data_IF_248477794730
#
_entry.id   IF_248477794730
#
_cell.length_a   1.000
_cell.length_b   1.000
_cell.length_c   1.000
_cell.angle_alpha   90.00
_cell.angle_beta   90.00
_cell.angle_gamma   90.00
#
_symmetry.space_group_name_H-M   'P 1'
#
loop_
_entity.id
_entity.type
_entity.pdbx_description
1 polymer ?
#
# COMPACT_ATOMS: atom_id res chain seq x y z
N UNK A 1 -25.54 -12.97 23.78
CA UNK A 1 -26.09 -11.90 23.93
C UNK A 1 -24.74 -11.31 22.57
N UNK A 2 -25.08 -11.05 21.46
CA UNK A 2 -24.10 -10.57 20.42
C UNK A 2 -24.38 -8.80 20.71
N UNK A 3 -23.23 -8.84 21.16
CA UNK A 3 -22.97 -6.94 21.05
C UNK A 3 -22.89 -6.28 20.30
N UNK A 4 -23.73 -5.38 19.40
CA UNK A 4 -23.68 -4.31 18.33
C UNK A 4 -22.89 -3.48 18.71
N UNK A 5 -22.48 -3.18 18.15
CA UNK A 5 -21.12 -1.52 17.90
C UNK A 5 -22.51 -0.93 17.98
N UNK A 6 -22.04 0.25 18.57
CA UNK A 6 -22.80 1.65 18.64
C UNK A 6 -22.09 2.28 17.63
N UNK A 7 -22.71 3.26 16.54
CA UNK A 7 -22.37 4.15 15.98
C UNK A 7 -20.95 4.88 15.98
N UNK A 8 -20.63 5.23 17.38
CA UNK A 8 -19.20 5.72 17.76
C UNK A 8 -18.26 4.83 17.58
N UNK A 9 -18.67 3.52 18.11
CA UNK A 9 -17.63 2.52 17.87
C UNK A 9 -17.34 2.11 16.02
N UNK A 10 -18.17 2.39 15.42
CA UNK A 10 -17.82 2.03 13.97
C UNK A 10 -17.03 2.92 13.17
N UNK A 11 -17.06 4.44 13.66
CA UNK A 11 -16.66 5.63 13.02
C UNK A 11 -15.13 5.75 13.86
N UNK A 12 -15.08 5.15 15.09
CA UNK A 12 -13.56 5.06 15.62
C UNK A 12 -12.76 3.91 15.03
N UNK A 13 -13.48 2.66 14.93
CA UNK A 13 -13.20 1.82 14.03
C UNK A 13 -12.37 1.96 12.29
N UNK A 14 -13.48 2.88 11.90
CA UNK A 14 -13.67 3.65 10.67
C UNK A 14 -11.96 4.79 10.45
N UNK A 15 -11.99 5.69 11.19
CA UNK A 15 -10.68 6.37 11.42
C UNK A 15 -9.95 5.54 12.18
N UNK A 16 -9.82 5.08 12.84
CA UNK A 16 -8.52 4.05 12.97
C UNK A 16 -8.33 3.18 11.79
N UNK A 17 -8.72 2.83 10.61
CA UNK A 17 -8.91 1.77 9.41
C UNK A 17 -7.94 3.01 8.80
N UNK A 18 -8.42 4.43 8.59
CA UNK A 18 -7.81 5.43 8.05
C UNK A 18 -6.57 5.35 7.96
N UNK A 19 -6.44 5.91 9.55
CA UNK A 19 -4.87 5.96 9.78
C UNK A 19 -3.99 5.14 9.98
N UNK A 20 -4.64 3.57 9.85
CA UNK A 20 -3.20 2.38 9.65
C UNK A 20 -3.14 2.44 8.08
N UNK A 21 -3.56 3.06 7.20
CA UNK A 21 -3.06 2.93 5.56
C UNK A 21 -2.55 4.32 5.08
N UNK A 22 -3.05 5.28 5.54
CA UNK A 22 -2.33 7.01 5.67
C UNK A 22 -0.68 6.58 6.21
N UNK A 23 0.40 5.91 5.00
CA UNK A 23 1.92 5.92 5.58
C UNK A 23 2.47 6.78 5.08
N UNK A 24 3.65 6.84 4.79
CA UNK A 24 4.60 7.55 3.90
C UNK A 24 4.04 7.41 2.40
N UNK A 25 4.08 6.31 1.87
CA UNK A 25 3.56 6.07 0.23
C UNK A 25 2.31 7.28 -0.06
N UNK A 26 1.65 7.04 0.73
CA UNK A 26 0.46 7.63 0.60
C UNK A 26 0.01 9.71 0.52
N UNK A 27 1.26 9.87 1.06
CA UNK A 27 1.91 11.43 1.41
C UNK A 27 2.53 11.58 0.00
N UNK A 28 3.20 10.83 -0.24
CA UNK A 28 4.33 11.28 -1.66
C UNK A 28 3.91 10.94 -3.16
N UNK A 29 3.23 9.81 -2.92
CA UNK A 29 2.54 9.31 -4.63
C UNK A 29 1.95 9.96 -5.03
N UNK A 30 0.86 10.49 -4.31
CA UNK A 30 -0.33 11.23 -5.52
C UNK A 30 -0.14 12.97 -5.73
N UNK A 31 0.75 13.35 -5.14
CA UNK A 31 1.44 14.91 -5.77
C UNK A 31 2.61 14.50 -6.51
N UNK A 32 3.06 13.32 -6.77
CA UNK A 32 4.17 12.75 -7.50
C UNK A 32 3.42 12.53 -8.84
N UNK A 33 2.16 11.80 -8.91
CA UNK A 33 1.65 11.71 -10.04
C UNK A 33 0.90 12.87 -10.84
N UNK A 34 0.40 13.82 -9.75
CA UNK A 34 -0.20 14.63 -9.71
C UNK A 34 0.79 16.02 -10.33
N UNK A 35 2.01 16.16 -10.38
CA UNK A 35 2.77 17.27 -11.11
C UNK A 35 3.27 16.19 -12.65
N UNK A 36 3.41 14.91 -12.66
CA UNK A 36 4.09 14.29 -13.91
C UNK A 36 2.49 14.17 -15.13
N UNK A 37 1.36 13.85 -14.36
CA UNK A 37 -0.19 13.52 -15.12
C UNK A 37 -0.23 15.15 -15.81
N UNK A 38 -0.38 16.44 -14.90
CA UNK A 38 -0.32 17.30 -15.35
C UNK A 38 -1.85 17.76 -16.02
N UNK A 39 -2.13 18.34 -17.22
CA UNK A 39 -3.77 17.98 -17.41
C UNK A 39 -4.49 17.09 -17.53
N UNK A 40 -3.71 15.91 -17.60
CA UNK A 40 -4.31 14.52 -17.55
C UNK A 40 -4.74 13.84 -15.90
N UNK A 41 -4.13 15.04 -14.80
CA UNK A 41 -4.25 14.53 -13.66
C UNK A 41 -5.39 13.61 -13.23
N UNK A 42 -6.95 14.04 -13.44
CA UNK A 42 -8.05 13.36 -13.69
C UNK A 42 -8.18 11.70 -13.68
N UNK A 43 -7.78 11.60 -15.36
CA UNK A 43 -7.85 10.12 -15.79
C UNK A 43 -7.03 9.38 -15.01
N UNK A 44 -5.66 9.93 -14.76
CA UNK A 44 -5.09 9.16 -14.13
C UNK A 44 -5.19 9.03 -12.44
N UNK A 45 -5.81 9.74 -11.73
CA UNK A 45 -6.07 9.40 -10.51
C UNK A 45 -7.27 8.46 -10.31
N UNK A 46 -8.45 8.49 -11.37
CA UNK A 46 -9.62 7.04 -11.36
C UNK A 46 -8.07 5.87 -11.40
N UNK A 47 -7.28 6.06 -12.13
CA UNK A 47 -6.49 4.82 -12.40
C UNK A 47 -5.91 4.61 -10.83
N UNK A 48 -5.43 5.66 -10.53
CA UNK A 48 -4.44 5.20 -9.29
C UNK A 48 -5.65 5.29 -7.81
N UNK A 49 -6.59 5.37 -7.91
CA UNK A 49 -7.92 5.19 -6.82
C UNK A 49 -8.19 4.08 -6.90
N UNK A 50 -8.05 2.71 -7.94
CA UNK A 50 -8.76 1.80 -7.96
C UNK A 50 -7.61 1.22 -7.51
N UNK A 51 -6.59 0.99 -7.74
CA UNK A 51 -5.11 0.61 -7.17
C UNK A 51 -4.90 0.78 -5.70
N UNK A 52 -5.17 2.33 -5.31
CA UNK A 52 -4.44 2.50 -3.63
C UNK A 52 -6.01 2.97 -2.91
N UNK A 53 -6.84 2.80 -3.12
CA UNK A 53 -8.10 2.74 -2.66
C UNK A 53 -9.23 1.38 -2.66
N UNK A 54 -9.58 0.95 -3.68
CA UNK A 54 -10.50 0.11 -4.33
C UNK A 54 -10.14 -1.31 -3.68
N UNK A 55 -8.94 -1.23 -4.01
CA UNK A 55 -8.12 -2.83 -3.76
C UNK A 55 -8.09 -2.96 -2.34
N UNK A 56 -7.63 -2.00 -1.65
CA UNK A 56 -7.10 -2.08 -0.37
C UNK A 56 -8.30 -2.49 0.49
N UNK A 57 -9.59 -1.52 0.35
CA UNK A 57 -10.78 -2.13 0.35
C UNK A 57 -11.36 -3.30 0.54
N UNK A 58 -11.45 -3.57 -0.69
CA UNK A 58 -11.71 -5.01 -1.20
C UNK A 58 -10.98 -6.38 -0.38
N UNK A 59 -9.47 -5.50 -0.24
CA UNK A 59 -8.86 -6.49 0.12
C UNK A 59 -9.11 -6.97 1.98
N UNK A 60 -9.68 -5.86 2.62
CA UNK A 60 -10.20 -5.75 4.11
C UNK A 60 -11.45 -6.65 4.17
N UNK A 61 -12.18 -6.40 3.21
CA UNK A 61 -13.55 -7.16 3.29
C UNK A 61 -13.42 -8.49 2.66
N UNK A 62 -12.33 -8.64 1.74
CA UNK A 62 -11.96 -10.17 1.30
C UNK A 62 -11.32 -10.99 2.97
N UNK A 63 -10.57 -10.57 3.79
CA UNK A 63 -10.46 -10.95 4.91
C UNK A 63 -11.30 -10.85 5.88
N UNK A 64 -11.81 -10.10 6.17
CA UNK A 64 -13.20 -10.38 6.78
C UNK A 64 -14.22 -11.15 6.83
N UNK A 65 -14.38 -11.45 5.53
CA UNK A 65 -15.04 -12.58 4.85
C UNK A 65 -14.42 -13.80 5.23
N UNK A 66 -13.37 -14.14 4.87
CA UNK A 66 -12.57 -15.49 5.35
C UNK A 66 -12.57 -15.52 7.04
N UNK A 67 -12.32 -14.79 7.61
CA UNK A 67 -12.16 -14.81 9.08
C UNK A 67 -10.61 -14.68 9.67
N UNK A 68 -9.76 -14.38 8.65
CA UNK A 68 -8.41 -13.79 8.87
C UNK A 68 -7.89 -13.82 8.72
N UNK A 69 -6.54 -14.24 8.30
CA UNK A 69 -5.06 -12.97 7.39
C UNK A 69 -4.72 -13.51 6.35
N UNK A 70 -3.79 -12.99 5.48
CA UNK A 70 -3.51 -13.36 4.31
C UNK A 70 -3.18 -15.01 3.63
N UNK A 71 -3.09 -15.74 4.85
CA UNK A 71 -2.90 -17.65 5.03
C UNK A 71 -4.16 -17.87 4.84
N UNK A 72 -5.63 -17.31 5.50
CA UNK A 72 -6.70 -17.78 5.38
C UNK A 72 -7.64 -17.46 3.64
N UNK A 73 -7.06 -16.31 3.22
CA UNK A 73 -7.40 -15.75 1.76
C UNK A 73 -6.72 -16.49 1.27
N UNK A 74 -5.55 -17.17 1.17
CA UNK A 74 -4.40 -17.77 0.19
C UNK A 74 -4.78 -19.70 0.35
N UNK A 75 -5.78 -19.54 1.11
CA UNK A 75 -6.16 -21.22 1.09
C UNK A 75 -6.06 -21.88 -0.32
N UNK A 76 -6.75 -21.62 -1.48
CA UNK A 76 -7.25 -21.63 -2.65
C UNK A 76 -6.02 -22.47 -3.38
N UNK A 77 -4.65 -21.90 -3.05
CA UNK A 77 -2.96 -22.42 -3.54
C UNK A 77 -2.46 -23.25 -3.06
N UNK A 78 -3.20 -23.28 -1.57
CA UNK A 78 -2.26 -24.79 -0.96
C UNK A 78 -1.55 -24.10 0.18
N UNK A 79 -1.15 -24.65 1.15
CA UNK A 79 -0.67 -23.64 2.50
C UNK A 79 1.05 -23.89 2.11
N UNK A 80 1.91 -24.11 1.39
CA UNK A 80 3.24 -23.28 0.82
C UNK A 80 2.94 -22.17 0.15
N UNK A 81 2.73 -21.94 -0.75
CA UNK A 81 1.96 -20.92 -1.88
C UNK A 81 1.79 -19.90 -1.01
N UNK A 82 0.36 -20.05 -0.07
CA UNK A 82 -0.15 -19.00 0.85
C UNK A 82 1.09 -18.68 2.05
N UNK A 83 1.63 -19.44 2.35
CA UNK A 83 3.10 -18.97 3.61
C UNK A 83 4.03 -18.27 2.64
N UNK A 84 4.17 -18.29 1.52
CA UNK A 84 5.24 -17.39 0.35
C UNK A 84 4.90 -16.42 0.25
N UNK A 85 3.24 -16.46 -0.50
CA UNK A 85 3.22 -15.01 -0.67
C UNK A 85 3.07 -14.20 0.83
N UNK A 86 2.41 -14.83 1.81
CA UNK A 86 2.64 -14.24 2.96
C UNK A 86 3.83 -13.14 3.37
N UNK A 87 4.87 -14.56 3.51
CA UNK A 87 5.93 -13.78 3.54
C UNK A 87 7.10 -12.89 2.77
N UNK A 88 6.36 -12.85 1.41
CA UNK A 88 6.62 -11.72 0.65
C UNK A 88 6.16 -10.45 0.60
N UNK A 89 4.45 -10.32 1.15
CA UNK A 89 3.48 -9.41 1.66
C UNK A 89 4.58 -8.47 2.91
N UNK A 90 4.83 -9.21 3.71
CA UNK A 90 4.98 -9.00 5.28
C UNK A 90 6.86 -8.03 4.80
N UNK A 91 7.89 -9.18 3.65
CA UNK A 91 9.10 -8.43 3.72
C UNK A 91 8.95 -7.29 2.77
N UNK A 92 8.01 -7.51 1.95
CA UNK A 92 7.81 -6.00 0.75
C UNK A 92 7.61 -4.91 2.07
N UNK A 93 6.04 -4.65 2.66
CA UNK A 93 5.36 -3.91 3.79
C UNK A 93 6.35 -3.63 4.46
N UNK A 94 7.15 -4.58 5.47
CA UNK A 94 8.43 -4.60 6.37
C UNK A 94 9.28 -3.87 5.98
N UNK A 95 10.58 -4.71 6.24
CA UNK A 95 12.21 -4.32 6.32
C UNK A 95 13.04 -3.63 4.64
N UNK A 96 11.83 -4.23 3.79
CA UNK A 96 12.55 -4.05 2.22
C UNK A 96 11.83 -2.48 1.65
N UNK A 97 11.03 -2.56 1.96
CA UNK A 97 10.36 -1.24 1.04
C UNK A 97 9.54 0.18 2.26
N UNK A 98 8.57 -0.46 2.91
CA UNK A 98 7.44 0.22 3.02
C UNK A 98 8.10 1.17 4.84
N UNK A 99 8.55 0.46 5.35
CA UNK A 99 9.46 0.79 6.78
C UNK A 99 10.56 1.83 6.56
N UNK A 100 11.47 1.13 5.43
CA UNK A 100 12.91 1.78 5.36
C UNK A 100 12.65 3.25 4.85
N UNK A 101 11.25 2.93 3.91
CA UNK A 101 10.57 4.61 3.04
C UNK A 101 10.27 5.39 4.33
N UNK A 102 9.23 5.25 5.50
CA UNK A 102 9.17 6.38 6.42
C UNK A 102 10.52 6.82 6.92
N UNK A 103 11.77 6.41 7.08
CA UNK A 103 12.97 7.04 7.63
C UNK A 103 13.27 8.11 6.60
N UNK A 104 13.58 7.60 5.11
CA UNK A 104 13.54 8.55 3.95
C UNK A 104 12.71 9.64 3.98
N UNK A 105 11.29 9.48 3.93
CA UNK A 105 10.49 10.30 3.50
C UNK A 105 10.36 11.09 4.49
N UNK A 106 10.45 11.11 5.87
CA UNK A 106 10.66 12.12 6.79
C UNK A 106 11.69 12.46 7.26
N UNK A 107 13.21 11.91 6.43
CA UNK A 107 14.19 12.73 6.25
C UNK A 107 14.47 13.86 5.28
N UNK A 108 13.70 13.57 3.74
CA UNK A 108 14.06 14.58 2.76
C UNK A 108 12.87 15.27 3.24
N UNK A 109 11.33 15.32 4.03
CA UNK A 109 10.67 16.56 3.96
C UNK A 109 11.33 17.69 5.52
N UNK A 110 11.75 16.56 6.05
CA UNK A 110 12.11 17.45 7.67
C UNK A 110 13.43 17.88 8.06
N UNK A 111 14.25 17.03 7.68
CA UNK A 111 15.85 17.37 7.98
C UNK A 111 16.65 17.94 6.56
N UNK A 112 16.31 17.20 5.58
CA UNK A 112 17.50 17.08 4.40
C UNK A 112 17.31 18.69 3.85
N UNK A 113 16.15 19.88 4.18
CA UNK A 113 16.04 20.83 3.97
C UNK A 113 17.03 21.89 4.62
N UNK A 114 17.59 21.61 5.67
CA UNK A 114 18.03 22.08 7.01
C UNK A 114 19.88 21.42 6.95
N UNK A 115 20.01 20.38 6.62
CA UNK A 115 21.34 19.39 6.43
C UNK A 115 22.09 19.28 5.35
N UNK A 116 21.12 19.31 3.92
CA UNK A 116 21.11 18.97 2.69
C UNK A 116 21.53 17.43 2.40
N UNK A 117 21.12 17.25 1.50
CA UNK A 117 20.44 15.10 1.00
C UNK A 117 21.85 15.04 1.17
N UNK A 118 22.97 14.66 2.23
CA UNK A 118 24.22 13.91 2.22
C UNK A 118 23.76 13.09 2.36
N UNK A 119 24.50 11.78 2.16
CA UNK A 119 25.02 10.34 2.85
C UNK A 119 25.55 10.45 4.13
N UNK A 120 25.46 11.14 5.21
CA UNK A 120 25.89 11.32 6.71
C UNK A 120 25.09 11.34 6.82
N UNK A 121 24.29 12.60 6.72
CA UNK A 121 22.91 13.10 7.49
C UNK A 121 22.13 12.35 7.56
N UNK A 122 22.02 11.24 6.30
CA UNK A 122 20.89 10.49 6.50
C UNK A 122 21.03 9.52 7.53
N UNK A 123 22.70 9.07 7.14
CA UNK A 123 22.89 7.86 8.28
C UNK A 123 22.93 8.16 9.96
N UNK A 124 22.91 9.42 10.16
CA UNK A 124 23.05 9.57 11.34
C UNK A 124 21.49 9.76 11.69
N UNK A 125 20.43 10.53 11.17
CA UNK A 125 19.03 10.37 10.92
C UNK A 125 18.44 8.92 11.09
N UNK A 126 19.24 8.26 10.45
CA UNK A 126 18.79 6.91 10.09
C UNK A 126 18.77 5.87 11.51
N UNK A 127 19.62 6.06 11.98
CA UNK A 127 20.25 5.69 13.42
C UNK A 127 19.50 5.84 13.97
N UNK A 128 18.98 7.19 14.37
CA UNK A 128 18.19 7.93 15.48
C UNK A 128 16.72 7.17 15.17
N UNK A 129 16.12 7.57 14.47
CA UNK A 129 15.66 6.71 13.79
C UNK A 129 14.61 5.53 14.39
N UNK A 130 15.95 4.57 13.60
CA UNK A 130 15.56 3.16 13.53
C UNK A 130 15.80 2.88 15.81
N UNK A 131 16.90 3.71 15.97
CA UNK A 131 16.54 3.53 17.58
C UNK A 131 15.16 3.72 18.01
N UNK A 132 14.29 4.87 17.74
CA UNK A 132 13.60 5.08 18.57
C UNK A 132 12.46 3.90 17.77
N UNK A 133 12.45 3.15 16.87
CA UNK A 133 11.31 2.17 15.90
C UNK A 133 11.64 1.09 17.23
N UNK A 134 12.64 0.73 16.90
CA UNK A 134 13.02 -0.73 18.01
C UNK A 134 12.84 -0.22 19.35
N UNK A 135 13.14 0.85 19.87
CA UNK A 135 12.76 0.77 21.82
C UNK A 135 11.28 1.05 21.74
N UNK A 136 10.05 1.65 20.68
CA UNK A 136 9.06 1.74 20.90
C UNK A 136 8.00 0.15 20.31
N UNK A 137 8.95 -0.55 19.70
CA UNK A 137 8.77 -1.98 19.13
C UNK A 137 8.61 -2.54 20.07
N UNK A 138 9.66 -2.68 20.83
CA UNK A 138 9.64 -3.86 22.27
C UNK A 138 8.90 -3.74 22.95
N UNK A 139 7.66 -2.73 23.22
CA UNK A 139 7.36 -2.75 24.51
C UNK A 139 5.59 -2.03 23.71
N UNK A 140 5.15 -2.93 22.99
CA UNK A 140 4.00 -2.34 21.95
C UNK A 140 2.70 -1.66 22.95
N UNK A 141 2.71 -2.53 23.93
CA UNK A 141 0.95 -2.21 24.94
C UNK A 141 0.70 -0.49 24.90
N UNK A 142 1.77 -0.17 25.62
CA UNK A 142 1.57 1.41 26.43
C UNK A 142 1.35 2.15 25.11
N UNK A 143 2.37 2.18 23.77
CA UNK A 143 2.60 3.66 22.94
C UNK A 143 1.70 3.47 21.45
N UNK A 144 1.28 1.98 21.37
CA UNK A 144 -0.16 1.90 20.38
C UNK A 144 -1.05 2.71 20.99
N UNK A 145 -1.76 2.29 22.34
CA UNK A 145 -2.69 3.61 22.80
C UNK A 145 -2.00 4.73 22.78
N UNK A 146 -1.48 5.43 23.22
CA UNK A 146 -1.01 6.90 23.55
C UNK A 146 -0.67 7.16 21.74
N UNK A 147 -0.33 6.68 20.81
CA UNK A 147 -0.25 6.83 19.17
C UNK A 147 -0.82 6.89 18.67
N UNK A 148 -2.27 5.93 19.03
CA UNK A 148 -3.43 5.53 18.19
C UNK A 148 -4.45 6.90 18.96
N UNK A 149 -4.36 7.25 20.14
CA UNK A 149 -5.45 7.99 20.59
C UNK A 149 -5.05 9.56 20.52
N UNK A 150 -3.56 9.96 20.55
CA UNK A 150 -3.29 10.83 19.79
C UNK A 150 -2.95 11.79 18.77
N UNK A 151 -1.74 10.54 18.36
CA UNK A 151 -1.42 10.64 17.35
C UNK A 151 -2.00 10.61 15.96
N UNK A 152 -2.87 9.73 15.77
CA UNK A 152 -3.85 9.65 14.56
C UNK A 152 -4.71 10.89 14.39
N UNK A 153 -5.61 10.72 15.96
CA UNK A 153 -6.39 12.63 15.23
C UNK A 153 -5.56 14.09 14.81
N UNK A 154 -4.17 14.27 15.46
CA UNK A 154 -3.70 15.12 14.72
C UNK A 154 -3.34 15.17 13.40
N UNK A 155 -2.89 13.62 12.89
CA UNK A 155 -2.23 13.22 11.52
C UNK A 155 -3.35 13.95 10.60
N UNK A 156 -4.54 13.31 11.43
CA UNK A 156 -5.69 13.71 10.23
C UNK A 156 -6.35 15.31 10.03
N UNK A 157 -6.37 15.97 11.35
CA UNK A 157 -6.24 17.00 11.21
C UNK A 157 -5.67 17.90 10.16
N UNK A 158 -4.23 17.50 10.65
CA UNK A 158 -3.17 18.19 9.55
C UNK A 158 -2.86 17.71 8.19
N UNK A 159 -3.75 16.37 7.84
CA UNK A 159 -3.70 16.43 6.39
C UNK A 159 -5.31 17.10 6.05
N UNK A 160 -6.33 17.39 6.95
CA UNK A 160 -7.05 18.32 6.30
C UNK A 160 -6.98 19.26 6.09
N UNK A 161 -5.92 19.92 6.92
CA UNK A 161 -5.47 21.26 6.70
C UNK A 161 -4.80 21.86 5.17
N UNK A 162 -3.74 20.77 5.19
CA UNK A 162 -3.22 20.24 4.04
C UNK A 162 -4.18 20.18 2.74
N UNK A 163 -4.67 19.39 2.74
CA UNK A 163 -5.76 18.95 1.55
C UNK A 163 -6.38 20.73 1.48
N UNK A 164 -7.27 21.28 2.25
CA UNK A 164 -8.06 22.42 1.99
C UNK A 164 -7.07 23.67 1.63
N UNK A 165 -6.13 23.56 2.05
CA UNK A 165 -4.94 24.55 1.83
C UNK A 165 -4.00 24.38 -0.18
N UNK A 166 -4.48 22.94 -0.23
CA UNK A 166 -4.31 22.87 -1.67
C UNK A 166 -5.23 23.29 -2.90
N UNK A 167 -6.90 22.88 -2.21
CA UNK A 167 -7.82 23.64 -2.86
C UNK A 167 -7.82 24.89 -3.11
N UNK A 168 -7.79 25.89 -1.85
CA UNK A 168 -8.30 27.21 -2.02
C UNK A 168 -6.58 28.01 -2.29
N UNK A 169 -5.74 27.20 -1.80
CA UNK A 169 -4.23 27.84 -2.47
C UNK A 169 -3.26 27.55 -3.49
N UNK A 170 -3.77 27.26 -4.54
CA UNK A 170 -3.18 26.66 -5.70
C UNK A 170 -1.69 27.21 -6.13
N UNK A 171 -0.75 26.34 -6.47
CA UNK A 171 1.24 27.21 -6.06
C UNK A 171 1.20 27.37 -7.90
N UNK A 172 0.42 27.31 -8.52
CA UNK A 172 0.66 28.00 -9.89
C UNK A 172 -0.22 27.11 -11.09
N UNK A 173 -0.12 27.78 -12.05
CA UNK A 173 -0.79 27.00 -13.55
C UNK A 173 -0.88 25.17 -12.95
N UNK A 174 -1.16 24.37 -14.28
CA UNK A 174 -1.44 23.17 -14.43
C UNK A 174 -0.45 23.28 -15.14
N UNK A 175 0.74 21.76 -14.16
CA UNK A 175 1.70 21.08 -15.24
C UNK A 175 1.68 20.84 -16.55
N UNK A 176 2.25 20.53 -17.59
CA UNK A 176 2.44 20.04 -18.66
C UNK A 176 2.66 18.59 -18.24
N UNK A 177 1.84 17.39 -18.84
CA UNK A 177 1.91 16.31 -18.74
C UNK A 177 2.94 15.77 -19.13
N UNK A 178 4.08 14.61 -18.51
CA UNK A 178 4.86 13.92 -19.17
C UNK A 178 3.96 12.82 -20.45
N UNK A 179 5.21 12.70 -21.08
CA UNK A 179 4.70 11.81 -22.50
C UNK A 179 3.65 10.52 -21.99
N UNK A 180 4.22 9.93 -20.95
CA UNK A 180 3.55 8.56 -20.57
C UNK A 180 2.53 8.46 -19.85
N UNK A 181 2.27 9.50 -19.37
CA UNK A 181 0.77 10.35 -19.03
C UNK A 181 -0.50 11.07 -20.39
N UNK A 182 0.73 11.66 -21.40
CA UNK A 182 -0.15 11.99 -21.98
C UNK A 182 -0.69 10.90 -23.28
N UNK A 183 0.18 9.61 -23.70
CA UNK A 183 -0.32 8.49 -24.46
C UNK A 183 -1.64 7.57 -23.18
N UNK A 184 -1.30 7.44 -21.93
CA UNK A 184 -1.66 6.07 -21.25
C UNK A 184 -1.62 6.83 -19.68
N UNK A 185 -2.60 7.94 -19.55
CA UNK A 185 -3.13 8.51 -18.17
C UNK A 185 -3.34 7.70 -17.19
N UNK A 186 -4.37 7.08 -17.71
CA UNK A 186 -5.23 5.76 -16.27
C UNK A 186 -4.42 4.69 -16.47
N UNK A 187 -3.71 4.05 -17.53
CA UNK A 187 -2.60 2.62 -16.74
C UNK A 187 -1.93 3.31 -16.08
N UNK A 188 -1.06 4.09 -16.25
CA UNK A 188 0.11 4.55 -15.50
C UNK A 188 -0.45 5.19 -14.04
N UNK A 189 -1.76 5.78 -13.83
CA UNK A 189 -2.56 6.20 -12.64
C UNK A 189 -2.14 4.72 -12.01
N UNK A 190 -3.17 3.98 -12.15
CA UNK A 190 -3.21 2.34 -11.86
C UNK A 190 -1.72 1.88 -11.23
N UNK A 191 -1.01 1.71 -12.43
CA UNK A 191 0.33 1.04 -11.66
C UNK A 191 1.08 1.65 -10.74
N UNK A 192 0.82 3.20 -10.78
CA UNK A 192 1.47 3.75 -9.68
C UNK A 192 0.74 4.03 -8.88
N UNK A 193 -0.45 3.97 -8.55
CA UNK A 193 -1.25 3.03 -7.09
C UNK A 193 -0.58 1.99 -6.37
N UNK A 194 0.41 1.08 -7.19
CA UNK A 194 0.68 0.13 -6.52
C UNK A 194 1.90 0.25 -5.89
N UNK A 195 2.72 1.47 -5.79
CA UNK A 195 3.48 2.06 -5.07
C UNK A 195 3.18 3.09 -3.41
N UNK A 196 2.12 2.89 -3.55
CA UNK A 196 1.47 3.06 -2.09
C UNK A 196 1.35 2.02 -1.15
N UNK A 197 1.45 0.58 -1.76
CA UNK A 197 1.10 -0.24 -1.40
C UNK A 197 0.65 -0.74 -0.15
N UNK A 198 -1.01 0.13 -0.40
CA UNK A 198 -1.98 -0.24 0.41
C UNK A 198 -2.33 -1.40 0.26
N UNK A 199 -2.57 -2.05 -0.85
CA UNK A 199 -2.93 -3.38 -0.62
C UNK A 199 -2.42 -4.47 -0.26
N UNK A 200 -0.89 -4.40 -0.43
CA UNK A 200 -0.38 -4.98 0.52
C UNK A 200 -0.75 -5.01 1.73
N UNK A 201 -0.38 -4.01 2.39
CA UNK A 201 -0.41 -3.65 3.69
C UNK A 201 -1.61 -3.51 4.32
N UNK A 202 -2.84 -3.92 3.31
CA UNK A 202 -4.34 -4.53 4.01
C UNK A 202 -4.30 -5.72 4.06
N UNK A 203 -3.50 -6.73 3.27
CA UNK A 203 -3.17 -8.16 3.31
C UNK A 203 -2.32 -8.31 4.92
N UNK A 204 -1.58 -7.50 4.93
CA UNK A 204 -0.62 -7.62 6.51
C UNK A 204 -1.58 -6.92 7.65
N UNK A 205 -2.30 -6.02 7.50
CA UNK A 205 -2.94 -5.00 8.84
C UNK A 205 -4.33 -5.82 9.05
N UNK A 206 -5.27 -6.48 7.17
CA UNK A 206 -6.70 -6.70 7.88
C UNK A 206 -6.88 -7.04 8.89
N UNK A 207 -6.04 -7.83 9.53
CA UNK A 207 -6.47 -9.13 11.01
C UNK A 207 -6.32 -8.16 12.02
N UNK A 208 -5.61 -7.49 11.86
CA UNK A 208 -5.82 -5.88 12.81
C UNK A 208 -7.00 -5.35 13.17
N UNK A 209 -7.77 -5.24 11.96
CA UNK A 209 -8.98 -4.12 11.80
C UNK A 209 -9.96 -5.57 12.06
N UNK A 210 -10.05 -7.02 11.40
CA UNK A 210 -11.39 -7.41 12.61
C UNK A 210 -10.73 -7.79 13.90
N UNK A 211 -9.63 -7.58 14.18
CA UNK A 211 -9.35 -8.20 16.05
C UNK A 211 -9.92 -6.82 16.80
N UNK A 212 -9.65 -5.60 16.27
CA UNK A 212 -10.40 -4.40 16.91
C UNK A 212 -11.80 -4.96 17.28
N UNK A 213 -12.61 -4.61 15.92
CA UNK A 213 -13.93 -5.14 16.39
C UNK A 213 -14.35 -6.36 17.22
N UNK A 214 -13.54 -7.14 17.27
CA UNK A 214 -13.63 -8.24 18.07
C UNK A 214 -13.00 -8.30 19.51
N UNK A 215 -12.04 -7.12 19.45
CA UNK A 215 -12.16 -6.92 21.36
C UNK A 215 -13.13 -6.20 21.27
N UNK A 216 -13.93 -5.31 20.81
CA UNK A 216 -15.09 -4.58 21.49
C UNK A 216 -16.17 -5.64 21.41
N UNK A 217 -16.04 -7.46 21.65
CA UNK A 217 -17.28 -7.52 21.92
C UNK A 217 -18.22 -8.71 20.72
N UNK A 218 -17.57 -8.12 19.55
CA UNK A 218 -18.30 -8.41 18.25
C UNK A 218 -17.65 -10.28 17.71
N UNK A 219 -18.50 -10.90 18.09
CA UNK A 219 -18.30 -12.56 17.75
C UNK A 219 -18.91 -12.96 16.86
N UNK A 220 -19.80 -12.54 16.60
CA UNK A 220 -20.91 -12.92 15.10
C UNK A 220 -19.84 -12.84 13.68
N UNK A 221 -19.62 -13.71 13.04
CA UNK A 221 -18.65 -13.59 11.54
C UNK A 221 -19.57 -12.90 10.39
N UNK A 222 -20.87 -12.68 10.71
CA UNK A 222 -21.68 -11.41 9.94
C UNK A 222 -21.71 -10.27 10.26
N UNK A 223 -21.47 -9.89 11.80
CA UNK A 223 -21.72 -8.61 12.18
C UNK A 223 -20.06 -8.33 11.94
N UNK A 224 -18.92 -8.99 12.19
CA UNK A 224 -17.71 -8.89 12.13
C UNK A 224 -17.13 -8.05 10.63
N UNK A 225 -17.65 -9.05 9.48
CA UNK A 225 -17.64 -8.46 7.84
C UNK A 225 -18.39 -7.19 7.64
N UNK A 226 -19.57 -7.10 8.34
CA UNK A 226 -20.39 -5.71 8.24
C UNK A 226 -19.94 -4.17 8.71
N UNK A 227 -19.43 -4.31 9.96
CA UNK A 227 -18.58 -3.41 10.54
C UNK A 227 -16.94 -3.11 9.99
N UNK A 228 -16.47 -4.25 9.33
CA UNK A 228 -15.17 -3.92 8.67
C UNK A 228 -15.30 -3.77 7.47
N UNK A 229 -16.49 -3.72 7.24
CA UNK A 229 -17.06 -3.33 5.27
C UNK A 229 -17.36 -1.99 5.32
N UNK A 230 -18.00 -1.52 6.34
CA UNK A 230 -18.05 0.11 6.53
C UNK A 230 -16.70 0.82 7.56
N UNK A 231 -15.65 -0.06 7.96
CA UNK A 231 -14.79 0.79 8.64
C UNK A 231 -13.96 0.75 7.21
N UNK A 232 -13.28 -0.17 6.13
CA UNK A 232 -13.28 -0.29 5.09
C UNK A 232 -13.41 1.31 4.40
N UNK A 233 -14.66 1.04 3.80
CA UNK A 233 -15.52 2.48 3.26
C UNK A 233 -15.49 3.94 3.61
N UNK A 234 -15.12 3.78 5.16
CA UNK A 234 -14.67 5.19 5.92
C UNK A 234 -13.31 5.25 5.46
N UNK A 235 -12.63 4.73 5.56
CA UNK A 235 -11.13 4.67 5.38
C UNK A 235 -10.71 4.84 3.77
N UNK A 236 -11.42 4.56 2.76
CA UNK A 236 -11.84 4.47 1.31
C UNK A 236 -11.71 6.14 1.00
N UNK A 237 -12.90 6.39 1.99
CA UNK A 237 -13.65 7.73 0.87
C UNK A 237 -12.54 8.86 1.90
N UNK A 238 -11.91 8.46 2.83
CA UNK A 238 -10.99 9.56 3.62
C UNK A 238 -9.63 9.37 2.71
N UNK A 239 -9.31 8.29 2.64
CA UNK A 239 -8.02 7.94 1.74
C UNK A 239 -8.22 8.73 0.06
N UNK A 240 -9.92 8.90 -0.57
CA UNK A 240 -9.69 9.12 -1.70
C UNK A 240 -9.81 10.81 -1.52
N UNK A 241 -10.53 11.12 -0.90
CA UNK A 241 -10.56 12.89 -0.68
C UNK A 241 -8.99 13.53 -0.48
N UNK A 242 -8.42 13.04 0.19
CA UNK A 242 -6.56 13.10 0.43
C UNK A 242 -6.32 13.07 -0.87
N UNK A 243 -6.12 11.67 -1.44
CA UNK A 243 -5.28 11.50 -2.76
C UNK A 243 -6.30 13.01 -3.92
N UNK A 244 -7.07 12.95 -4.11
CA UNK A 244 -7.39 14.48 -4.98
C UNK A 244 -7.25 15.41 -4.66
N UNK A 245 -7.26 15.83 -3.49
CA UNK A 245 -6.10 17.25 -2.89
C UNK A 245 -5.11 17.19 -3.35
N UNK A 246 -4.06 15.98 -3.01
CA UNK A 246 -2.67 15.91 -3.08
C UNK A 246 -2.59 15.77 -4.64
N UNK A 247 -3.23 15.11 -5.43
CA UNK A 247 -2.96 15.30 -7.24
C UNK A 247 -3.31 16.48 -7.50
N UNK A 248 -4.14 17.34 -6.84
CA UNK A 248 -4.23 19.09 -6.90
C UNK A 248 -3.17 19.73 -6.92
N UNK A 249 -2.29 19.33 -5.39
CA UNK A 249 -1.37 20.26 -4.97
C UNK A 249 -0.28 20.05 -5.98
N UNK A 250 0.07 18.60 -6.40
CA UNK A 250 0.74 18.23 -7.33
C UNK A 250 0.97 18.84 -8.73
N UNK A 251 -0.35 18.71 -9.20
CA UNK A 251 -0.69 18.84 -10.90
C UNK A 251 -0.41 20.87 -10.90
N UNK A 252 -0.50 21.39 -9.76
CA UNK A 252 -0.21 22.89 -9.45
C UNK A 252 1.08 23.52 -9.45
N UNK A 253 2.31 22.66 -8.51
CA UNK A 253 3.79 22.68 -8.20
C UNK A 253 4.38 22.55 -9.04
N UNK A 254 4.66 22.63 -10.55
CA UNK A 254 5.21 22.27 -11.37
C UNK A 254 6.18 24.42 -11.83
N UNK A 255 5.70 25.28 -10.83
CA UNK A 255 6.67 26.66 -10.92
C UNK A 255 7.86 26.46 -9.87
N UNK A 256 7.39 25.40 -8.78
CA UNK A 256 7.93 25.07 -7.63
C UNK A 256 9.58 24.18 -7.86
N UNK A 257 8.76 23.33 -8.41
CA UNK A 257 10.22 22.12 -8.64
C UNK A 257 10.13 21.63 -9.78
N UNK A 258 11.20 20.78 -10.31
CA UNK A 258 11.07 20.22 -11.44
C UNK A 258 10.38 19.15 -11.64
N UNK A 259 9.70 18.05 -13.03
CA UNK A 259 8.97 17.63 -12.80
C UNK A 259 9.57 16.06 -13.08
N UNK A 260 10.49 15.79 -12.61
CA UNK A 260 11.40 14.59 -11.70
C UNK A 260 11.12 14.77 -10.20
N UNK A 261 10.89 15.87 -9.80
CA UNK A 261 10.88 16.05 -8.46
C UNK A 261 9.82 14.73 -7.80
N UNK A 262 10.80 14.22 -6.60
CA UNK A 262 9.64 13.25 -5.56
C UNK A 262 8.86 13.96 -5.02
N UNK A 263 8.04 12.83 -4.52
CA UNK A 263 6.73 13.58 -3.61
C UNK A 263 7.01 14.29 -2.30
N UNK A 264 8.04 14.04 -1.70
CA UNK A 264 8.72 14.81 -0.23
C UNK A 264 9.43 15.98 -0.72
N UNK A 265 9.57 16.43 -2.01
CA UNK A 265 10.36 17.80 -2.30
C UNK A 265 8.92 18.57 -2.51
N UNK A 266 7.98 18.04 -3.58
CA UNK A 266 6.77 18.88 -3.88
C UNK A 266 6.07 18.77 -3.04
N UNK A 267 5.73 18.28 -1.84
CA UNK A 267 5.09 18.73 -0.58
C UNK A 267 5.73 19.51 0.29
N UNK A 268 7.47 19.59 0.83
CA UNK A 268 7.88 20.56 1.38
C UNK A 268 8.05 22.35 0.93
N UNK A 269 8.07 21.84 -0.72
CA UNK A 269 8.08 23.45 -1.50
C UNK A 269 6.65 24.17 -1.91
N UNK A 270 5.93 22.90 -1.51
CA UNK A 270 4.08 23.57 -1.84
C UNK A 270 4.06 24.12 -0.24
N UNK A 271 4.53 23.50 0.87
CA UNK A 271 4.06 24.14 2.26
C UNK A 271 4.89 25.21 2.84
N UNK A 272 6.47 25.51 2.41
CA UNK A 272 7.51 26.33 2.46
C UNK A 272 6.42 27.43 1.49
N UNK A 273 5.83 27.38 0.59
CA UNK A 273 5.38 28.64 -0.16
C UNK A 273 4.29 28.94 0.34
N UNK A 274 3.46 28.12 0.95
CA UNK A 274 2.09 28.49 1.33
C UNK A 274 2.14 29.23 2.54
N UNK A 275 3.08 28.60 3.35
CA UNK A 275 2.64 29.20 4.66
C UNK A 275 4.22 29.48 5.26
N UNK A 276 5.23 29.17 4.84
CA UNK A 276 6.30 29.52 4.69
C UNK A 276 7.07 28.66 6.22
N UNK A 277 8.07 28.90 6.62
CA UNK A 277 8.98 28.54 7.35
C UNK A 277 8.61 27.76 8.78
N UNK A 278 7.36 28.23 9.07
CA UNK A 278 6.42 27.70 10.15
C UNK A 278 5.71 26.50 10.07
N UNK A 279 5.10 26.88 8.73
CA UNK A 279 4.36 25.58 8.14
C UNK A 279 5.52 24.48 7.87
N UNK A 280 7.16 24.52 7.42
CA UNK A 280 7.50 23.55 7.07
C UNK A 280 8.04 22.64 8.18
N UNK A 281 8.22 23.21 9.04
CA UNK A 281 8.53 22.81 10.60
C UNK A 281 7.31 22.30 11.17
N UNK A 282 6.23 22.70 11.05
CA UNK A 282 4.85 21.50 11.35
C UNK A 282 4.92 20.22 10.36
N UNK A 283 5.13 20.65 9.38
CA UNK A 283 4.80 19.66 8.08
C UNK A 283 6.00 18.20 8.45
N UNK A 284 7.07 18.83 9.08
CA UNK A 284 8.28 17.85 9.11
C UNK A 284 8.08 16.89 10.24
N UNK A 285 7.46 17.69 11.65
CA UNK A 285 7.38 17.67 12.88
C UNK A 285 6.00 16.57 12.74
N UNK A 286 4.94 16.42 11.58
CA UNK A 286 3.67 15.77 11.55
C UNK A 286 4.18 14.16 10.17
N UNK A 287 5.22 14.76 9.50
CA UNK A 287 5.84 13.56 9.02
C UNK A 287 6.48 12.37 9.89
N UNK A 288 7.77 12.76 10.33
CA UNK A 288 8.30 12.38 11.63
C UNK A 288 7.02 11.29 12.19
N UNK A 289 6.27 12.06 13.01
CA UNK A 289 5.46 11.35 14.07
C UNK A 289 4.63 10.13 12.79
N UNK A 290 3.93 10.79 11.66
CA UNK A 290 3.37 9.55 11.08
C UNK A 290 3.67 9.29 10.67
N UNK A 291 5.53 8.95 10.17
CA UNK A 291 6.56 8.12 9.70
C UNK A 291 6.32 6.79 10.73
N UNK A 292 6.73 7.51 11.45
CA UNK A 292 7.43 6.71 13.00
C UNK A 292 6.64 5.97 13.19
N UNK A 293 4.94 6.03 13.80
CA UNK A 293 4.05 5.33 14.00
C UNK A 293 3.80 4.14 13.08
N UNK A 294 4.09 4.57 11.52
CA UNK A 294 3.52 3.17 10.53
C UNK A 294 4.61 2.54 10.56
N UNK A 295 6.36 2.70 10.82
CA UNK A 295 7.44 2.14 11.05
C UNK A 295 6.82 1.23 12.35
N UNK A 296 6.78 2.00 13.49
CA UNK A 296 6.34 0.63 14.52
C UNK A 296 5.71 -0.09 14.27
N UNK A 297 4.16 0.05 13.89
CA UNK A 297 2.93 -0.73 13.07
C UNK A 297 3.76 -1.44 12.44
N UNK A 298 4.39 -1.43 11.35
CA UNK A 298 4.90 -2.95 10.26
C UNK A 298 6.06 -3.58 11.22
N UNK A 299 7.09 -2.71 12.01
CA UNK A 299 8.07 -3.60 12.81
C UNK A 299 7.47 -4.64 13.88
N UNK A 300 6.26 -4.59 14.76
CA UNK A 300 5.54 -5.19 15.16
C UNK A 300 4.54 -6.12 14.63
N UNK A 301 4.14 -5.98 13.40
CA UNK A 301 3.25 -6.94 12.41
C UNK A 301 4.28 -7.84 12.05
N UNK A 302 5.62 -7.68 11.25
CA UNK A 302 6.07 -8.08 11.32
C UNK A 302 7.52 -9.50 11.90
N UNK A 303 7.60 -8.58 12.66
CA UNK A 303 8.35 -9.50 14.45
C UNK A 303 7.14 -10.43 14.73
N UNK A 304 5.94 -10.40 15.15
CA UNK A 304 4.86 -11.06 15.18
C UNK A 304 4.64 -12.31 14.47
N UNK A 305 4.67 -11.55 13.02
CA UNK A 305 4.45 -12.87 11.87
C UNK A 305 5.46 -13.76 11.97
N UNK A 306 6.54 -13.12 11.77
CA UNK A 306 8.14 -14.10 11.86
C UNK A 306 8.21 -14.80 12.98
N UNK A 307 8.15 -14.78 14.08
CA UNK A 307 8.31 -15.13 15.34
C UNK A 307 7.24 -16.45 15.39
N UNK A 308 6.15 -17.01 14.83
CA UNK A 308 5.39 -18.17 14.42
C UNK A 308 6.50 -19.24 13.02
N UNK A 309 7.00 -18.76 12.18
CA UNK A 309 7.78 -19.36 11.31
C UNK A 309 8.69 -19.80 11.78
N UNK A 310 9.87 -18.71 12.98
CA UNK A 310 10.98 -19.00 12.50
C UNK A 310 11.56 -18.93 14.48
N UNK A 311 12.63 -19.73 15.00
CA UNK A 311 12.96 -20.03 16.19
C UNK A 311 13.85 -19.13 17.26
N UNK A 312 13.10 -17.84 16.40
CA UNK A 312 13.61 -16.64 16.84
C UNK A 312 12.52 -15.87 18.02
N UNK A 313 13.25 -15.45 19.36
CA UNK A 313 12.08 -14.56 19.79
C UNK A 313 11.37 -12.95 19.35
N UNK A 314 10.61 -12.31 20.00
CA UNK A 314 9.58 -11.37 19.16
C UNK A 314 10.92 -10.18 18.79
N UNK A 315 11.72 -10.25 21.01
CA UNK A 315 12.18 -8.84 20.71
C UNK A 315 13.58 -9.20 19.26
N UNK A 316 14.22 -10.17 19.49
CA UNK A 316 15.08 -10.82 18.56
C UNK A 316 14.77 -10.70 17.25
N UNK A 317 13.55 -10.44 16.31
CA UNK A 317 13.17 -10.20 15.59
C UNK A 317 12.98 -8.43 15.03
N UNK A 318 12.53 -7.75 16.15
CA UNK A 318 12.43 -6.57 16.56
C UNK A 318 14.02 -5.89 16.30
N UNK A 319 15.00 -6.29 16.88
CA UNK A 319 16.07 -6.17 16.12
C UNK A 319 16.57 -6.07 15.04
N UNK A 320 16.41 -6.95 14.43
CA UNK A 320 16.58 -7.78 13.23
C UNK A 320 16.00 -6.81 11.72
N UNK A 321 15.10 -7.17 12.10
CA UNK A 321 14.17 -6.14 10.85
C UNK A 321 14.24 -4.45 10.98
N UNK A 322 14.66 -3.95 12.20
CA UNK A 322 14.90 -2.76 12.39
C UNK A 322 16.27 -1.82 12.26
N UNK A 323 16.95 -3.01 12.35
CA UNK A 323 18.67 -3.30 11.93
C UNK A 323 18.39 -2.87 10.31
N UNK A 324 17.88 -4.23 9.74
CA UNK A 324 17.72 -4.06 7.98
C UNK A 324 17.32 -2.97 7.40
N UNK A 325 15.77 -2.85 8.19
CA UNK A 325 15.24 -1.59 7.25
C UNK A 325 16.11 -0.12 7.83
N UNK A 326 17.08 0.07 8.91
CA UNK A 326 17.84 0.83 8.98
C UNK A 326 18.59 0.62 7.87
N UNK A 327 19.66 0.09 7.23
CA UNK A 327 20.64 -0.04 6.68
C UNK A 327 20.03 0.20 5.01
N UNK A 328 18.95 -0.67 4.68
CA UNK A 328 17.56 -0.22 3.08
C UNK A 328 17.72 1.35 3.25
N UNK A 329 16.79 2.10 4.56
CA UNK A 329 16.90 3.53 4.15
C UNK A 329 18.29 4.18 3.73
N UNK A 330 19.42 3.75 4.12
CA UNK A 330 20.19 4.51 3.89
C UNK A 330 20.65 4.17 2.30
N UNK A 331 20.01 3.91 1.13
CA UNK A 331 20.12 3.65 0.12
C UNK A 331 19.34 5.25 -0.60
N UNK A 332 18.62 6.33 0.21
CA UNK A 332 17.76 7.38 -0.01
C UNK A 332 16.55 7.11 -0.34
N UNK A 333 15.41 8.20 -1.18
CA UNK A 333 14.28 7.77 -0.90
C UNK A 333 14.16 7.16 -2.62
N UNK A 334 14.42 7.76 -3.03
CA UNK A 334 15.08 7.88 -5.00
C UNK A 334 15.37 6.37 -5.33
N UNK A 335 16.46 5.94 -4.41
CA UNK A 335 16.77 4.07 -5.02
C UNK A 335 15.42 3.41 -4.71
N UNK A 336 15.32 3.83 -3.28
CA UNK A 336 14.42 2.70 -2.52
C UNK A 336 12.59 2.88 -3.50
N UNK A 337 12.33 3.76 -4.45
CA UNK A 337 11.82 3.91 -4.93
C UNK A 337 11.85 3.35 -6.51
N UNK A 338 12.85 3.38 -7.31
CA UNK A 338 13.39 2.50 -8.30
C UNK A 338 13.63 1.36 -8.01
N UNK A 339 14.17 0.96 -7.04
CA UNK A 339 14.10 -0.49 -6.42
C UNK A 339 12.44 -1.43 -6.53
N UNK A 340 11.72 -0.30 -5.46
CA UNK A 340 10.31 -1.24 -5.33
C UNK A 340 9.66 -1.02 -6.54
N UNK A 341 9.82 -0.58 -7.71
CA UNK A 341 8.87 -0.67 -8.89
C UNK A 341 9.07 -2.05 -9.46
N UNK A 342 10.03 -2.58 -9.70
CA UNK A 342 9.76 -3.74 -10.28
C UNK A 342 9.21 -5.10 -9.97
N UNK A 343 9.76 -4.74 -8.52
CA UNK A 343 9.15 -5.91 -7.43
C UNK A 343 8.00 -5.70 -7.15
N UNK A 344 6.92 -4.29 -7.10
CA UNK A 344 5.50 -4.48 -6.76
C UNK A 344 4.87 -4.55 -8.00
N UNK A 345 5.60 -4.15 -9.26
CA UNK A 345 4.92 -4.58 -10.22
C UNK A 345 4.61 -6.01 -10.59
N UNK A 346 5.67 -6.58 -9.79
CA UNK A 346 5.36 -7.99 -10.12
C UNK A 346 4.92 -8.85 -9.67
N UNK A 347 4.53 -8.48 -7.93
CA UNK A 347 3.74 -8.82 -7.19
C UNK A 347 2.50 -8.56 -7.23
N UNK A 348 1.82 -7.41 -6.98
CA UNK A 348 0.81 -7.41 -7.34
C UNK A 348 -0.38 -7.66 -8.04
N UNK A 349 -0.14 -8.05 -9.37
CA UNK A 349 -1.09 -8.98 -10.35
C UNK A 349 -1.50 -10.09 -9.19
N UNK A 350 -0.82 -11.43 -8.67
CA UNK A 350 -1.28 -12.06 -8.59
C UNK A 350 -1.88 -11.51 -7.15
N UNK A 351 -1.44 -11.03 -6.45
CA UNK A 351 -2.64 -10.37 -4.93
C UNK A 351 -3.81 -9.25 -5.57
N UNK A 352 -3.84 -9.07 -6.65
CA UNK A 352 -5.27 -8.38 -7.34
C UNK A 352 -6.03 -9.69 -7.94
N UNK A 353 -5.59 -10.43 -8.23
CA UNK A 353 -5.87 -11.69 -8.87
C UNK A 353 -6.86 -12.70 -7.60
N UNK A 354 -6.11 -12.54 -6.46
CA UNK A 354 -6.49 -13.20 -5.29
C UNK A 354 -7.17 -12.57 -4.49
N UNK A 355 -7.59 -11.35 -4.28
CA UNK A 355 -8.17 -10.50 -3.98
C UNK A 355 -9.71 -10.67 -4.41
N UNK A 356 -9.47 -9.93 -6.17
CA UNK A 356 -11.10 -10.57 -7.15
C UNK A 356 -11.49 -11.44 -7.01
N UNK A 357 -11.06 -13.00 -7.62
CA UNK A 357 -11.28 -14.12 -7.40
C UNK A 357 -11.89 -14.35 -6.21
N UNK A 358 -11.37 -14.12 -4.60
CA UNK A 358 -11.94 -14.25 -3.09
C UNK A 358 -13.24 -14.75 -3.07
N UNK A 359 -14.00 -13.16 -3.77
CA UNK A 359 -15.28 -13.00 -4.14
C UNK A 359 -16.40 -13.54 -4.19
N UNK A 360 -16.05 -14.33 -5.79
CA UNK A 360 -16.34 -15.62 -6.49
C UNK A 360 -16.19 -16.62 -5.85
N UNK A 361 -15.26 -17.13 -4.49
CA UNK A 361 -14.86 -18.89 -4.35
C UNK A 361 -16.32 -19.78 -4.45
N UNK A 362 -17.41 -19.37 -3.80
CA UNK A 362 -18.33 -19.86 -3.65
C UNK A 362 -19.29 -20.34 -5.12
N UNK A 363 -18.54 -19.73 -6.10
CA UNK A 363 -19.60 -20.41 -7.29
C UNK A 363 -19.12 -20.94 -8.33
N UNK A 364 -17.99 -21.91 -7.63
CA UNK A 364 -17.19 -23.06 -8.28
C UNK A 364 -17.16 -24.13 -7.32
N UNK A 365 -16.72 -25.73 -8.26
CA UNK A 365 -17.02 -26.69 -7.52
C UNK A 365 -15.31 -27.13 -6.61
N UNK A 366 -14.73 -26.27 -7.19
CA UNK A 366 -13.58 -25.91 -6.55
C UNK A 366 -12.51 -24.61 -7.03
N UNK A 367 -12.47 -23.80 -5.80
CA UNK A 367 -12.06 -22.46 -6.11
C UNK A 367 -10.62 -23.12 -6.56
N UNK A 368 -9.66 -23.87 -5.91
CA UNK A 368 -8.10 -23.74 -6.03
C UNK A 368 -8.23 -24.13 -7.90
N UNK A 369 -8.95 -24.80 -8.28
CA UNK A 369 -8.95 -25.01 -9.72
C UNK A 369 -8.78 -23.89 -10.74
N UNK A 370 -9.29 -22.59 -10.55
CA UNK A 370 -9.71 -21.14 -10.76
C UNK A 370 -8.61 -20.37 -9.93
N UNK A 371 -8.32 -20.13 -8.72
CA UNK A 371 -8.01 -19.19 -8.23
C UNK A 371 -6.06 -19.43 -8.44
N UNK A 372 -5.60 -20.58 -8.25
CA UNK A 372 -4.12 -21.28 -8.43
C UNK A 372 -3.70 -20.86 -9.88
N UNK A 373 -4.73 -21.11 -10.95
CA UNK A 373 -4.06 -21.27 -11.95
C UNK A 373 -3.49 -19.55 -12.83
N UNK A 374 -4.87 -19.18 -12.16
CA UNK A 374 -5.09 -17.61 -12.50
C UNK A 374 -3.69 -16.43 -11.68
N UNK A 375 -3.59 -17.25 -10.56
CA UNK A 375 -2.33 -16.19 -9.51
C UNK A 375 -0.85 -16.70 -10.01
N UNK A 376 -0.93 -18.21 -10.74
CA UNK A 376 0.55 -18.39 -10.90
C UNK A 376 0.81 -17.69 -12.54
N UNK A 377 -0.48 -17.56 -13.39
CA UNK A 377 -0.26 -16.58 -14.91
C UNK A 377 0.23 -15.43 -14.17
N UNK A 378 -0.90 -15.01 -13.72
CA UNK A 378 -0.40 -13.37 -13.28
C UNK A 378 0.43 -13.17 -12.61
N UNK A 379 1.33 -13.93 -11.80
CA UNK A 379 2.87 -13.78 -11.44
C UNK A 379 3.62 -13.67 -12.54
N UNK A 380 3.48 -14.59 -13.45
CA UNK A 380 4.55 -15.29 -14.18
C UNK A 380 4.51 -13.76 -15.05
N UNK A 381 3.15 -13.24 -15.60
CA UNK A 381 3.27 -12.11 -16.70
C UNK A 381 3.76 -10.50 -15.60
N UNK A 382 3.57 -10.75 -14.49
CA UNK A 382 3.53 -9.70 -13.60
C UNK A 382 5.36 -9.98 -13.60
N UNK A 383 5.93 -10.70 -13.66
CA UNK A 383 7.58 -10.53 -13.28
C UNK A 383 8.17 -9.78 -14.50
N UNK A 384 7.50 -10.35 -15.50
CA UNK A 384 7.89 -9.55 -17.41
C UNK A 384 7.65 -8.50 -16.64
N UNK A 385 6.37 -7.60 -16.68
CA UNK A 385 6.13 -6.11 -16.35
C UNK A 385 7.35 -5.55 -15.79
N UNK A 386 7.52 -6.67 -14.24
CA UNK A 386 8.72 -6.21 -13.43
C UNK A 386 9.80 -5.78 -13.81
N UNK A 387 10.46 -7.03 -14.68
CA UNK A 387 11.27 -6.95 -15.26
C UNK A 387 11.53 -5.81 -16.55
N UNK A 388 10.55 -5.51 -17.28
CA UNK A 388 10.71 -4.60 -18.35
C UNK A 388 10.63 -2.95 -18.07
N UNK A 389 10.17 -2.60 -16.28
CA UNK A 389 10.50 -1.68 -15.88
C UNK A 389 12.06 -1.91 -14.92
N UNK A 390 12.97 -2.98 -14.88
CA UNK A 390 14.39 -3.22 -13.70
C UNK A 390 15.26 -2.75 -15.20
N UNK A 391 16.45 -2.56 -14.72
CA UNK A 391 17.89 -2.32 -14.85
C UNK A 391 17.70 -4.01 -16.43
N UNK A 392 16.92 -5.02 -16.30
CA UNK A 392 17.30 -5.85 -17.10
C UNK A 392 15.97 -5.78 -18.11
N UNK A 393 15.57 -5.12 -18.33
CA UNK A 393 14.67 -5.15 -19.70
C UNK A 393 15.24 -5.63 -20.92
N UNK A 394 16.65 -5.27 -20.82
CA UNK A 394 17.21 -6.07 -22.78
C UNK A 394 17.01 -7.48 -22.23
N UNK A 395 16.85 -8.08 -21.31
CA UNK A 395 17.10 -9.56 -21.22
C UNK A 395 15.80 -10.38 -21.65
N UNK A 396 14.63 -9.24 -21.81
CA UNK A 396 13.57 -9.85 -22.18
C UNK A 396 13.00 -10.12 -23.76
N UNK A 397 12.81 -11.27 -24.19
CA UNK A 397 12.15 -11.83 -25.61
C UNK A 397 11.62 -10.77 -26.13
N UNK A 398 11.96 -10.15 -27.85
CA UNK A 398 10.91 -9.64 -28.09
C UNK A 398 9.58 -9.59 -28.19
N UNK A 399 9.18 -11.07 -28.43
CA UNK A 399 7.37 -11.09 -28.40
C UNK A 399 7.30 -10.76 -26.65
N UNK A 400 8.03 -10.37 -25.71
CA UNK A 400 7.13 -9.63 -24.45
C UNK A 400 6.45 -8.28 -24.59
N UNK A 401 7.27 -7.84 -26.29
CA UNK A 401 6.63 -6.13 -26.32
C UNK A 401 5.63 -6.52 -26.96
N UNK A 402 5.28 -7.69 -27.65
CA UNK A 402 3.80 -7.76 -28.08
C UNK A 402 2.60 -7.89 -27.66
N UNK A 403 2.72 -8.26 -26.44
CA UNK A 403 1.47 -8.63 -25.72
C UNK A 403 0.83 -7.48 -25.55
N UNK A 404 -0.36 -7.43 -25.20
CA UNK A 404 -1.70 -6.50 -25.13
C UNK A 404 -1.25 -6.00 -24.11
N UNK A 405 -1.25 -4.27 -23.85
CA UNK A 405 -1.17 -3.66 -22.63
C UNK A 405 0.30 -3.84 -21.91
N UNK A 406 1.58 -4.51 -23.09
CA UNK A 406 2.72 -4.06 -22.16
C UNK A 406 3.54 -2.66 -22.31
N UNK A 407 2.98 -1.77 -23.22
CA UNK A 407 3.55 -0.56 -22.95
C UNK A 407 3.27 0.01 -22.02
N UNK A 408 1.76 0.04 -21.21
CA UNK A 408 1.06 0.32 -19.88
C UNK A 408 1.74 -0.84 -18.88
N UNK A 409 2.43 -1.47 -18.46
CA UNK A 409 2.75 -1.98 -17.42
C UNK A 409 1.77 -3.24 -17.56
N UNK A 410 0.76 -3.69 -17.93
CA UNK A 410 -0.13 -4.20 -17.81
C UNK A 410 -0.25 -5.76 -18.67
N UNK A 411 0.65 -6.43 -19.18
CA UNK A 411 1.05 -7.18 -19.73
C UNK A 411 0.44 -8.29 -19.16
N UNK A 412 0.11 -8.28 -17.89
CA UNK A 412 -0.39 -9.66 -17.03
C UNK A 412 -2.36 -10.14 -17.20
N UNK A 413 -2.92 -8.69 -17.42
CA UNK A 413 -4.09 -8.37 -17.38
C UNK A 413 -4.66 -9.79 -18.50
N UNK A 414 -4.72 -9.21 -19.79
CA UNK A 414 -4.97 -10.21 -20.56
C UNK A 414 -4.98 -11.63 -20.01
N UNK A 415 -3.80 -12.13 -20.15
CA UNK A 415 -3.65 -13.81 -20.07
C UNK A 415 -4.40 -14.22 -18.90
N UNK A 416 -4.05 -13.71 -17.98
CA UNK A 416 -5.03 -14.05 -16.34
C UNK A 416 -6.69 -13.86 -16.69
N UNK A 417 -7.43 -13.41 -17.72
CA UNK A 417 -8.51 -12.94 -17.58
C UNK A 417 -8.46 -14.40 -18.84
N UNK A 418 -8.05 -14.76 -19.65
CA UNK A 418 -8.19 -16.05 -20.39
C UNK A 418 -8.01 -17.08 -19.71
N UNK A 419 -6.99 -17.20 -18.63
CA UNK A 419 -6.44 -18.62 -17.82
C UNK A 419 -7.88 -18.69 -16.96
N UNK A 420 -8.12 -17.27 -16.68
CA UNK A 420 -9.83 -17.75 -15.10
C UNK A 420 -10.62 -18.17 -16.13
N UNK A 421 -10.86 -17.98 -17.74
CA UNK A 421 -12.21 -18.12 -18.39
C UNK A 421 -11.95 -19.74 -18.87
N UNK A 422 -10.91 -20.57 -18.86
CA UNK A 422 -10.43 -21.78 -19.64
C UNK A 422 -10.47 -22.07 -17.98
N UNK A 423 -9.49 -21.84 -16.49
CA UNK A 423 -10.05 -22.67 -15.30
C UNK A 423 -11.64 -23.27 -14.69
N UNK A 424 -12.49 -21.94 -15.46
CA UNK A 424 -13.92 -22.12 -14.67
C UNK A 424 -14.67 -22.92 -15.93
N UNK A 425 -14.37 -23.02 -16.79
CA UNK A 425 -14.92 -24.05 -17.88
C UNK A 425 -14.59 -25.39 -17.67
N UNK A 426 -13.31 -25.36 -17.57
CA UNK A 426 -12.55 -27.07 -16.73
C UNK A 426 -13.48 -27.18 -15.33
N UNK A 427 -13.29 -26.17 -14.70
CA UNK A 427 -14.18 -26.56 -13.01
C UNK A 427 -15.57 -26.72 -13.16
N UNK A 428 -16.33 -26.20 -14.54
CA UNK A 428 -17.67 -26.98 -14.34
C UNK A 428 -17.77 -28.02 -15.18
N UNK A 429 -16.73 -28.10 -16.02
CA UNK A 429 -17.06 -29.67 -17.10
C UNK A 429 -16.25 -30.88 -16.06
N UNK A 430 -15.36 -30.99 -15.44
CA UNK A 430 -15.01 -31.86 -14.10
C UNK A 430 -16.15 -31.92 -13.25
N UNK A 431 -16.72 -30.98 -12.51
CA UNK A 431 -18.06 -30.72 -11.66
C UNK A 431 -19.19 -31.83 -12.32
N UNK A 432 -19.31 -31.46 -13.47
CA UNK A 432 -20.59 -32.20 -14.14
C UNK A 432 -19.87 -33.76 -13.82
N UNK A 433 -18.86 -34.37 -14.74
CA UNK A 433 -18.76 -36.07 -14.65
C UNK A 433 -18.40 -36.54 -13.46
N UNK A 434 -18.57 -35.83 -11.98
CA UNK A 434 -18.64 -36.09 -11.16
C UNK A 434 -20.13 -36.30 -10.08
N UNK A 435 -21.05 -35.13 -10.90
CA UNK A 435 -22.00 -35.71 -10.57
C UNK A 435 -22.86 -36.76 -11.47
N UNK A 436 -22.04 -36.77 -12.49
CA UNK A 436 -22.85 -38.26 -13.45
C UNK A 436 -22.56 -39.38 -13.61
N UNK A 437 -21.31 -39.32 -12.75
CA UNK A 437 -20.90 -40.63 -12.30
C UNK A 437 -21.43 -41.21 -10.77
N UNK A 438 -21.71 -40.71 -10.17
CA UNK A 438 -22.67 -40.68 -9.15
C UNK A 438 -24.31 -41.29 -9.01
N UNK A 439 -24.84 -41.32 -10.06
CA UNK A 439 -26.31 -41.75 -10.63
C UNK A 439 -25.67 -43.40 -11.55
#
# INVERSE_FOLDING_TARGET
MTHQLKSRDIIALGFMTFALFVGAGNIIFPPMVGLQAGEHVWTAAIGFLITAVGLPVLTVVALAKVGGGVESLSTPIGKVAGILLAVVCYLAVGPLFATPRTATVSFEVGIAPLTGEGAMPLLIYSVIYFALVILVSLYPGKLLDTVGNFLAPLKIIALIILSVAAIIWPAGPISNALEAYRTAPFSNGFVNGYLTMDTLGAMVFGIVIVNAARSRGVTEARLLTRYTVWAGLMAGVGLTLLYLALFRLGSDSATLVDQSANGAAILHSYVQHTFGGAGSFMLAALIFIACLVTAVGLTCACAEFFAQYLPLSYRSLVFILGIFSMAVSNLGLSHLIQISIPVLTAIYPPCIALVVLSFTRNWWHNSSRVIAPAMFISLMFGIIDGIKTSAFADLLPAWTARLPLAEQGLAWLMPTAVMVVLAVVWDRAVGRQVTSSAH
#
